data_IF_747081261087
#
_entry.id   IF_747081261087
#
_cell.length_a   1.000
_cell.length_b   1.000
_cell.length_c   1.000
_cell.angle_alpha   90.00
_cell.angle_beta   90.00
_cell.angle_gamma   90.00
#
_symmetry.space_group_name_H-M   'P 1'
#
loop_
_entity.id
_entity.type
_entity.pdbx_description
1 polymer ?
#
# COMPACT_ATOMS: atom_id res chain seq x y z
N UNK A 1 -24.12 -0.19 12.28
CA UNK A 1 -23.39 -1.45 12.01
C UNK A 1 -23.01 -1.37 10.49
N UNK A 2 -22.45 -0.92 10.01
CA UNK A 2 -22.68 -0.31 8.48
C UNK A 2 -21.79 -1.62 7.18
N UNK A 3 -22.89 -2.25 6.93
CA UNK A 3 -22.51 -3.11 5.72
C UNK A 3 -21.46 -2.57 4.23
N UNK A 4 -19.82 -2.89 4.62
CA UNK A 4 -19.54 -2.47 3.81
C UNK A 4 -19.53 -3.11 2.35
N UNK A 5 -19.76 -2.33 1.05
CA UNK A 5 -20.51 -2.57 -0.28
C UNK A 5 -18.84 -3.91 -0.38
N UNK A 6 -19.54 -5.11 -0.73
CA UNK A 6 -18.49 -5.63 -1.18
C UNK A 6 -17.77 -5.82 -2.25
N UNK A 7 -18.09 -5.04 -3.59
CA UNK A 7 -18.55 -5.10 -4.60
C UNK A 7 -16.67 -4.09 -5.11
N UNK A 8 -16.87 -2.98 -4.63
CA UNK A 8 -15.83 -1.64 -4.32
C UNK A 8 -14.54 -2.56 -3.84
N UNK A 9 -14.62 -2.77 -2.29
CA UNK A 9 -13.24 -3.64 -2.01
C UNK A 9 -12.88 -4.73 -2.72
N UNK A 10 -13.89 -5.57 -3.69
CA UNK A 10 -13.13 -6.60 -4.43
C UNK A 10 -12.44 -5.68 -5.93
N UNK A 11 -12.80 -4.75 -6.39
CA UNK A 11 -12.13 -4.15 -7.30
C UNK A 11 -10.34 -3.35 -6.91
N UNK A 12 -10.68 -3.01 -5.97
CA UNK A 12 -9.47 -2.43 -5.03
C UNK A 12 -8.39 -3.62 -4.90
N UNK A 13 -8.91 -4.85 -3.88
CA UNK A 13 -8.55 -6.17 -3.93
C UNK A 13 -7.37 -6.59 -5.38
N UNK A 14 -8.36 -6.73 -6.38
CA UNK A 14 -7.78 -7.35 -7.59
C UNK A 14 -7.08 -6.36 -8.17
N UNK A 15 -6.92 -4.77 -8.27
CA UNK A 15 -5.95 -4.17 -8.43
C UNK A 15 -4.81 -4.22 -7.80
N UNK A 16 -4.85 -4.36 -6.32
CA UNK A 16 -4.17 -4.54 -5.27
C UNK A 16 -3.26 -6.27 -5.66
N UNK A 17 -3.90 -7.20 -5.40
CA UNK A 17 -3.63 -8.40 -6.11
C UNK A 17 -2.68 -8.23 -7.12
N UNK A 18 -3.10 -7.73 -8.20
CA UNK A 18 -2.07 -7.24 -9.38
C UNK A 18 -0.94 -6.74 -9.43
N UNK A 19 -0.85 -6.27 -8.37
CA UNK A 19 0.44 -4.95 -8.22
C UNK A 19 1.56 -6.16 -7.34
N UNK A 20 0.87 -6.80 -5.81
CA UNK A 20 1.45 -7.95 -5.65
C UNK A 20 1.86 -8.50 -6.93
N UNK A 21 1.25 -8.91 -7.49
CA UNK A 21 2.16 -10.64 -8.52
C UNK A 21 2.90 -10.17 -8.75
N UNK A 22 3.77 -8.75 -9.01
CA UNK A 22 4.51 -8.35 -10.07
C UNK A 22 5.85 -8.18 -8.84
N UNK A 23 5.34 -8.06 -7.58
CA UNK A 23 6.77 -8.31 -6.58
C UNK A 23 7.67 -9.51 -6.44
N UNK A 24 8.56 -9.74 -6.76
CA UNK A 24 9.71 -10.56 -7.20
C UNK A 24 10.07 -11.11 -5.78
N UNK A 25 8.85 -12.24 -5.35
CA UNK A 25 9.24 -13.50 -4.38
C UNK A 25 10.42 -14.76 -5.05
N UNK A 26 11.87 -14.11 -5.61
CA UNK A 26 12.68 -15.23 -5.29
C UNK A 26 13.22 -15.61 -4.05
N UNK A 27 12.56 -16.46 -3.20
CA UNK A 27 12.98 -17.32 -2.54
C UNK A 27 13.30 -18.53 -2.85
N UNK A 28 14.19 -18.75 -3.40
CA UNK A 28 14.47 -20.06 -3.53
C UNK A 28 14.39 -21.02 -2.11
N UNK A 29 13.51 -21.99 -1.85
CA UNK A 29 12.77 -23.19 -0.40
C UNK A 29 13.61 -23.09 0.41
N UNK A 30 15.29 -22.88 0.29
CA UNK A 30 16.08 -22.50 1.48
C UNK A 30 16.13 -21.20 1.82
N UNK A 31 15.73 -20.96 3.15
CA UNK A 31 15.92 -19.96 3.87
C UNK A 31 16.96 -20.29 5.00
N UNK A 32 17.91 -18.77 4.79
CA UNK A 32 19.33 -18.22 5.11
C UNK A 32 18.85 -17.48 6.45
N UNK A 33 19.96 -17.02 7.50
CA UNK A 33 19.85 -16.13 8.18
C UNK A 33 19.89 -14.65 8.00
N UNK A 34 18.82 -13.76 8.80
CA UNK A 34 18.59 -12.86 8.52
C UNK A 34 19.65 -11.79 8.11
N UNK A 35 20.03 -10.76 7.08
CA UNK A 35 20.74 -10.23 6.19
C UNK A 35 19.79 -8.81 6.07
N UNK A 36 20.76 -7.63 6.02
CA UNK A 36 20.34 -6.80 4.97
C UNK A 36 21.16 -6.62 4.07
N UNK A 37 20.82 -5.97 3.45
CA UNK A 37 20.40 -5.72 1.97
C UNK A 37 21.73 -3.87 2.01
N UNK A 38 22.22 -3.82 1.15
CA UNK A 38 23.07 -2.55 1.19
C UNK A 38 23.14 -2.13 -0.71
N UNK A 39 21.74 -1.51 -0.95
CA UNK A 39 21.12 -1.31 -2.65
C UNK A 39 21.57 0.10 -2.70
N UNK A 40 20.69 0.87 -3.57
CA UNK A 40 21.09 2.41 -4.21
C UNK A 40 19.53 3.15 -3.54
N UNK A 41 19.37 3.83 -3.48
CA UNK A 41 18.63 5.00 -3.43
C UNK A 41 17.52 5.14 -4.22
N UNK A 42 18.13 4.76 -5.42
CA UNK A 42 17.38 4.92 -6.20
C UNK A 42 17.69 3.88 -7.63
N UNK A 43 16.55 3.26 -8.31
CA UNK A 43 16.37 2.29 -9.39
C UNK A 43 14.97 2.38 -10.17
N UNK A 44 14.67 1.23 -10.83
CA UNK A 44 13.10 0.43 -10.80
C UNK A 44 12.50 0.16 -10.02
N UNK A 45 13.96 -0.78 -9.63
CA UNK A 45 13.25 -1.42 -7.78
C UNK A 45 12.43 -0.31 -6.81
N UNK A 46 13.23 0.84 -6.93
CA UNK A 46 12.85 1.78 -5.57
C UNK A 46 11.20 1.99 -6.30
N UNK A 47 11.46 2.23 -7.18
CA UNK A 47 9.99 2.87 -8.42
C UNK A 47 8.54 1.67 -7.89
N UNK A 48 9.29 0.47 -8.23
CA UNK A 48 8.36 -0.61 -8.06
C UNK A 48 8.08 -1.23 -6.74
N UNK A 49 8.72 -1.00 -5.91
CA UNK A 49 8.22 -0.89 -4.26
C UNK A 49 7.38 0.34 -4.13
N UNK A 50 7.54 1.90 -4.86
CA UNK A 50 6.63 2.80 -4.52
C UNK A 50 5.68 2.67 -5.31
N UNK A 51 5.32 1.90 -6.28
CA UNK A 51 4.16 2.09 -7.07
C UNK A 51 3.57 0.88 -6.96
N UNK A 52 3.90 -0.15 -6.12
CA UNK A 52 2.73 -1.12 -5.62
C UNK A 52 2.07 -0.93 -4.48
N UNK A 53 3.18 -0.10 -3.37
CA UNK A 53 2.50 0.32 -2.12
C UNK A 53 1.29 1.48 -1.96
N UNK A 54 1.56 2.46 -3.28
CA UNK A 54 -0.11 3.14 -3.53
C UNK A 54 -0.92 2.60 -3.26
N UNK A 55 -1.55 1.57 -3.92
CA UNK A 55 -2.78 1.20 -3.84
C UNK A 55 -2.81 0.88 -2.86
N UNK A 56 -2.17 0.07 -1.66
CA UNK A 56 -2.32 -0.19 -0.18
C UNK A 56 -2.54 0.43 0.44
N UNK A 57 -1.41 1.94 0.64
CA UNK A 57 -2.00 2.51 1.18
C UNK A 57 -3.29 3.47 0.62
N UNK A 58 -3.99 3.74 -0.27
CA UNK A 58 -4.89 4.06 -0.79
C UNK A 58 -5.90 2.88 -0.50
N UNK A 59 -5.96 2.10 0.18
CA UNK A 59 -7.25 0.67 0.44
C UNK A 59 -7.04 1.40 2.06
N UNK A 60 -5.81 1.67 2.72
CA UNK A 60 -5.79 1.30 4.23
C UNK A 60 -6.21 3.01 4.28
N UNK A 61 -6.55 4.00 3.91
CA UNK A 61 -6.95 5.05 4.09
C UNK A 61 -7.96 5.31 3.67
N UNK A 62 -9.05 4.14 2.95
CA UNK A 62 -10.21 4.28 3.13
C UNK A 62 -11.05 3.37 3.76
N UNK A 63 -9.92 2.28 4.64
CA UNK A 63 -10.85 1.98 5.87
C UNK A 63 -10.30 2.86 7.13
N UNK A 64 -10.09 3.64 7.06
CA UNK A 64 -9.08 4.44 8.54
C UNK A 64 -9.92 5.78 8.32
N UNK A 65 -11.10 6.02 6.70
CA UNK A 65 -11.31 7.34 6.35
C UNK A 65 -12.46 7.75 7.58
N UNK A 66 -13.01 7.15 8.57
CA UNK A 66 -13.52 7.61 9.33
C UNK A 66 -13.27 7.87 10.82
N UNK A 67 -11.54 8.11 11.17
CA UNK A 67 -10.86 7.87 11.75
C UNK A 67 -10.59 9.47 12.26
N UNK A 68 -9.62 9.74 13.17
CA UNK A 68 -9.09 11.49 13.33
C UNK A 68 -7.31 11.68 12.43
N UNK A 69 -6.95 10.21 12.06
CA UNK A 69 -5.91 10.40 11.41
C UNK A 69 -5.98 9.54 10.00
N UNK A 70 -6.88 9.74 9.43
CA UNK A 70 -6.81 8.38 8.05
C UNK A 70 -5.65 8.93 7.70
N UNK A 71 -5.07 9.62 6.81
CA UNK A 71 -3.90 9.41 6.71
C UNK A 71 -2.87 8.99 6.86
N UNK A 72 -2.50 9.26 8.16
CA UNK A 72 -1.41 8.10 9.29
C UNK A 72 -1.88 6.60 9.40
N UNK A 73 -3.36 6.45 9.60
CA UNK A 73 -3.74 5.13 9.83
C UNK A 73 -3.51 4.29 8.37
N UNK A 74 -3.72 4.88 7.50
CA UNK A 74 -3.84 4.30 6.29
C UNK A 74 -2.54 4.05 5.39
N UNK A 75 -1.47 5.22 5.93
CA UNK A 75 -0.34 4.83 5.79
C UNK A 75 0.61 3.92 6.32
N UNK A 76 0.28 3.44 7.70
CA UNK A 76 0.71 2.04 8.53
C UNK A 76 0.14 0.87 8.07
N UNK A 77 -1.09 1.22 7.54
CA UNK A 77 -1.48 -0.38 7.29
C UNK A 77 -1.35 -0.64 6.03
N UNK A 78 -1.04 0.29 4.91
CA UNK A 78 -0.74 0.11 4.14
C UNK A 78 1.10 -0.33 3.48
N UNK A 79 1.66 0.26 4.47
CA UNK A 79 3.16 0.06 4.45
C UNK A 79 3.24 -1.58 4.60
N UNK A 80 2.37 -2.11 5.47
CA UNK A 80 2.32 -3.97 5.94
C UNK A 80 2.83 -4.98 5.07
N UNK A 81 2.26 -4.77 3.91
CA UNK A 81 2.66 -5.20 2.60
C UNK A 81 4.50 -5.78 2.43
N UNK A 82 5.09 -4.18 2.42
CA UNK A 82 6.23 -3.76 1.54
C UNK A 82 6.51 -4.30 2.97
N UNK A 83 6.77 -3.90 4.16
CA UNK A 83 7.42 -4.49 5.30
C UNK A 83 7.40 -6.13 5.35
N UNK A 84 6.34 -6.86 5.06
CA UNK A 84 6.32 -8.30 5.38
C UNK A 84 7.31 -9.08 4.40
N UNK A 85 7.38 -8.50 2.68
CA UNK A 85 8.19 -8.52 1.96
C UNK A 85 9.29 -8.53 2.29
N UNK A 86 9.88 -7.45 2.83
CA UNK A 86 11.29 -6.78 3.17
C UNK A 86 11.79 -8.09 4.30
N UNK A 87 11.33 -8.34 5.04
CA UNK A 87 11.18 -8.97 6.43
C UNK A 87 11.62 -10.39 5.84
N UNK A 88 10.78 -11.22 4.79
CA UNK A 88 11.11 -12.13 4.18
C UNK A 88 12.33 -12.51 3.21
N UNK A 89 12.58 -11.42 2.88
CA UNK A 89 14.03 -10.69 1.72
C UNK A 89 14.76 -11.28 2.79
N UNK A 90 14.63 -10.64 3.99
CA UNK A 90 15.87 -10.85 4.77
C UNK A 90 16.22 -11.67 5.40
N UNK A 91 15.53 -13.25 4.74
CA UNK A 91 15.75 -14.62 5.52
C UNK A 91 15.97 -15.14 4.11
N UNK A 92 15.82 -14.36 3.05
CA UNK A 92 16.46 -14.99 1.80
C UNK A 92 18.09 -15.46 1.20
N UNK A 93 18.54 -16.19 0.62
CA UNK A 93 20.07 -16.48 0.51
C UNK A 93 20.06 -15.78 -0.50
N UNK A 94 19.28 -15.29 -1.53
CA UNK A 94 19.10 -14.31 -2.50
C UNK A 94 19.39 -12.74 -2.64
N UNK A 95 18.45 -12.52 -1.59
CA UNK A 95 17.97 -10.90 -1.36
C UNK A 95 18.38 -10.57 0.51
N UNK A 96 17.94 -9.55 0.74
CA UNK A 96 18.70 -9.12 1.85
C UNK A 96 17.42 -8.25 2.98
N UNK A 97 17.13 -7.65 3.88
CA UNK A 97 16.20 -6.95 4.26
C UNK A 97 16.95 -5.48 3.42
N UNK A 98 15.94 -4.62 2.78
CA UNK A 98 16.60 -3.19 2.33
C UNK A 98 15.79 -2.27 3.29
N UNK A 99 16.17 -1.38 3.93
CA UNK A 99 15.35 -0.40 4.45
C UNK A 99 14.82 0.95 3.58
N UNK A 100 16.05 0.68 2.43
CA UNK A 100 15.14 1.83 0.94
C UNK A 100 14.18 1.46 0.17
N UNK A 101 14.02 0.10 0.22
CA UNK A 101 12.91 -0.47 -0.41
C UNK A 101 11.79 -0.06 0.63
N UNK A 102 12.01 -0.57 2.01
CA UNK A 102 10.56 -0.20 2.96
C UNK A 102 10.36 1.58 3.00
N UNK A 103 11.63 2.15 2.90
CA UNK A 103 11.66 3.57 2.30
C UNK A 103 9.81 3.92 1.31
N UNK A 104 10.73 3.49 0.21
CA UNK A 104 9.67 3.33 -0.82
C UNK A 104 8.40 2.82 -0.40
N UNK A 105 8.35 1.81 -0.09
CA UNK A 105 6.85 1.50 0.47
C UNK A 105 6.28 2.41 0.95
N UNK A 106 6.99 2.70 2.09
CA UNK A 106 6.11 3.47 3.16
C UNK A 106 5.88 4.82 2.23
N UNK A 107 6.37 5.37 1.52
CA UNK A 107 6.27 6.94 0.86
C UNK A 107 5.49 6.32 -0.07
N UNK A 108 5.20 5.22 -1.34
CA UNK A 108 4.29 4.66 -1.95
C UNK A 108 2.76 4.88 -1.27
N UNK A 109 2.76 4.24 0.52
CA UNK A 109 1.33 4.04 0.60
C UNK A 109 0.63 5.07 1.31
N UNK A 110 1.65 6.16 1.53
CA UNK A 110 1.50 7.84 1.77
C UNK A 110 1.07 8.05 0.92
N UNK A 111 1.53 8.32 0.03
CA UNK A 111 0.79 8.81 -1.18
C UNK A 111 -0.10 8.36 -1.79
N UNK A 112 -0.31 6.70 -1.27
CA UNK A 112 -2.02 5.98 -1.51
C UNK A 112 -3.21 6.75 -0.95
N UNK A 113 -2.54 6.77 0.88
CA UNK A 113 -3.48 7.07 1.93
C UNK A 113 -3.81 8.57 1.63
N UNK A 114 -2.73 9.52 1.48
CA UNK A 114 -3.32 10.59 0.93
C UNK A 114 -4.28 11.44 -0.17
N UNK A 115 -3.95 10.43 -1.73
CA UNK A 115 -4.40 10.40 -2.97
C UNK A 115 -6.40 10.12 -2.52
N UNK A 116 -6.18 8.94 -1.52
CA UNK A 116 -7.23 8.30 -1.14
C UNK A 116 -8.07 9.54 -0.26
N UNK A 117 -7.92 10.28 0.78
CA UNK A 117 -8.35 11.13 1.71
C UNK A 117 -8.47 12.17 0.59
N UNK A 118 -7.99 12.71 0.11
CA UNK A 118 -8.59 14.35 -0.86
C UNK A 118 -9.07 13.98 -2.23
N UNK A 119 -8.81 12.77 -2.40
CA UNK A 119 -9.95 12.85 -4.15
C UNK A 119 -11.31 11.67 -3.83
N UNK A 120 -11.06 11.00 -3.04
CA UNK A 120 -12.64 10.08 -2.82
C UNK A 120 -13.13 10.25 -1.77
N UNK A 121 -14.69 11.12 -2.41
CA UNK A 121 -16.27 11.87 -1.77
C UNK A 121 -16.61 10.09 -1.46
N UNK A 122 -16.96 10.12 0.15
CA UNK A 122 -17.87 9.03 0.28
C UNK A 122 -18.81 9.64 0.92
N UNK A 123 -20.22 9.40 0.41
CA UNK A 123 -21.62 9.94 0.90
C UNK A 123 -22.34 8.55 1.16
N UNK A 124 -22.49 8.07 2.33
CA UNK A 124 -23.89 7.46 2.80
C UNK A 124 -24.83 8.19 3.41
N UNK A 125 -25.67 8.10 2.32
CA UNK A 125 -27.52 8.29 3.00
C UNK A 125 -28.30 6.91 3.13
N UNK A 126 -29.24 7.01 3.78
CA UNK A 126 -29.93 6.32 4.36
C UNK A 126 -30.84 4.95 2.87
N UNK A 127 -30.59 5.80 2.08
CA UNK A 127 -30.85 5.07 0.50
C UNK A 127 -30.02 5.15 -0.69
N UNK A 128 -28.67 5.80 -0.40
CA UNK A 128 -27.71 6.30 -1.26
C UNK A 128 -26.28 5.68 -0.86
N UNK A 129 -25.09 5.27 -1.92
CA UNK A 129 -24.20 5.29 -1.83
C UNK A 129 -23.68 5.62 -2.66
N UNK A 130 -23.27 6.82 -2.77
CA UNK A 130 -22.50 7.51 -3.73
C UNK A 130 -20.81 7.55 -3.56
N UNK A 131 -19.88 6.99 -4.43
CA UNK A 131 -18.52 7.06 -4.57
C UNK A 131 -18.50 7.88 -5.49
N UNK A 132 -17.91 9.13 -5.06
CA UNK A 132 -17.77 10.28 -6.13
C UNK A 132 -15.79 10.65 -5.95
N UNK A 133 -15.39 11.06 -7.06
CA UNK A 133 -14.12 12.17 -7.11
C UNK A 133 -14.33 13.52 -6.64
N UNK A 134 -13.81 14.14 -6.19
CA UNK A 134 -13.82 15.31 -5.98
C UNK A 134 -12.14 16.18 -6.43
N UNK A 135 -12.21 17.08 -6.59
CA UNK A 135 -11.18 17.63 -7.10
C UNK A 135 -11.35 19.56 -6.97
N UNK A 136 -10.95 20.15 -5.80
CA UNK A 136 -11.10 20.85 -5.48
C UNK A 136 -9.91 22.02 -6.06
N UNK A 137 -10.42 23.24 -6.41
CA UNK A 137 -9.47 24.17 -7.36
C UNK A 137 -8.93 25.56 -6.68
N UNK A 138 -9.12 25.10 -5.03
CA UNK A 138 -8.36 25.96 -4.36
C UNK A 138 -7.03 25.20 -3.71
N UNK A 139 -5.70 26.40 -3.67
CA UNK A 139 -4.64 25.96 -3.70
C UNK A 139 -4.85 26.63 -2.14
#
# INVERSE_FOLDING_TARGET
>A
MALVSNRGLSAAVLLVASAAAHADLQCSGTRGGFRFESDSWTGTDKLEHFAVSAPFGAFGGWLTRDTDHPVVYGTLIGTMPGLALQVLDGTCPTGGFSYKDLFADTLGALTGAWLAHWALIYSREPHSRTIGLQYDDTF
#
